data_IF_803769334113
#
_entry.id   IF_803769334113
#
_cell.length_a   1.000
_cell.length_b   1.000
_cell.length_c   1.000
_cell.angle_alpha   90.00
_cell.angle_beta   90.00
_cell.angle_gamma   90.00
#
_symmetry.space_group_name_H-M   'P 1'
#
loop_
_entity.id
_entity.type
_entity.pdbx_description
1 polymer ?
#
# COMPACT_ATOMS: atom_id res chain seq x y z
N UNK A 1 3.29 22.35 16.12
CA UNK A 1 4.21 23.68 15.56
C UNK A 1 5.30 23.64 16.14
N UNK A 2 5.65 22.63 17.03
CA UNK A 2 6.91 22.98 18.11
C UNK A 2 7.60 22.10 17.51
N UNK A 3 7.24 21.13 16.55
CA UNK A 3 8.12 20.46 16.32
C UNK A 3 8.61 20.59 14.79
N UNK A 4 7.79 21.45 14.07
CA UNK A 4 8.39 21.92 12.80
C UNK A 4 9.16 23.06 12.93
N UNK A 5 8.87 24.05 13.81
CA UNK A 5 10.03 25.47 14.55
C UNK A 5 11.20 24.49 14.64
N UNK A 6 11.74 23.44 15.68
CA UNK A 6 12.76 22.88 15.93
C UNK A 6 13.49 22.41 15.13
N UNK A 7 12.57 21.60 13.85
CA UNK A 7 13.08 21.07 12.44
C UNK A 7 13.76 22.44 11.53
N UNK A 8 12.87 23.57 11.36
CA UNK A 8 12.88 24.48 10.97
C UNK A 8 14.16 25.27 11.71
N UNK A 9 14.63 25.48 12.59
CA UNK A 9 15.43 26.04 13.20
C UNK A 9 16.86 25.30 12.96
N UNK A 10 17.04 24.21 13.26
CA UNK A 10 18.15 23.30 12.69
C UNK A 10 18.70 22.96 10.75
N UNK A 11 17.93 22.96 10.45
CA UNK A 11 17.76 22.63 8.98
C UNK A 11 18.03 24.04 8.13
N UNK A 12 17.80 25.01 8.37
CA UNK A 12 17.42 26.54 7.92
C UNK A 12 16.40 25.97 6.98
N UNK A 13 15.21 27.28 6.86
CA UNK A 13 14.18 27.45 6.39
C UNK A 13 14.07 27.19 4.40
N UNK A 14 15.72 27.77 4.00
CA UNK A 14 15.87 27.34 2.60
C UNK A 14 16.13 25.57 2.66
N UNK A 15 16.43 25.04 3.19
CA UNK A 15 16.41 23.88 2.85
C UNK A 15 14.71 23.05 3.50
N UNK A 16 14.30 23.40 4.18
CA UNK A 16 13.41 22.98 4.46
C UNK A 16 12.12 23.23 2.99
N UNK A 17 12.21 24.30 2.78
CA UNK A 17 10.91 24.37 1.55
C UNK A 17 11.81 23.55 0.23
N UNK A 18 13.23 23.36 0.16
CA UNK A 18 13.50 22.96 -0.66
C UNK A 18 13.36 21.45 -0.75
N UNK A 19 13.30 20.93 0.32
CA UNK A 19 12.67 19.01 0.45
C UNK A 19 11.32 19.26 0.41
N UNK A 20 10.82 19.96 1.17
CA UNK A 20 9.31 20.16 0.75
C UNK A 20 8.78 20.15 -0.96
N UNK A 21 9.32 21.18 -1.55
CA UNK A 21 9.69 20.84 -2.91
C UNK A 21 9.83 19.95 -3.71
N UNK A 22 11.05 19.02 -3.27
CA UNK A 22 11.51 18.18 -3.86
C UNK A 22 10.53 16.68 -3.49
N UNK A 23 9.62 16.55 -2.55
CA UNK A 23 8.93 15.81 -2.16
C UNK A 23 7.42 16.14 -2.74
N UNK A 24 6.79 17.04 -3.03
CA UNK A 24 6.24 17.46 -3.60
C UNK A 24 6.19 17.25 -5.48
N UNK A 25 7.58 17.41 -5.99
CA UNK A 25 7.69 16.78 -7.42
C UNK A 25 7.82 15.39 -7.44
N UNK A 26 8.49 14.63 -6.59
CA UNK A 26 8.78 13.28 -6.35
C UNK A 26 7.15 12.70 -6.35
N UNK A 27 6.32 12.75 -5.31
CA UNK A 27 4.94 12.37 -5.13
C UNK A 27 3.93 13.04 -6.61
N UNK A 28 4.17 14.11 -7.64
CA UNK A 28 3.67 14.66 -8.14
C UNK A 28 4.11 13.24 -9.66
N UNK A 29 5.47 13.23 -9.68
CA UNK A 29 6.03 12.68 -10.96
C UNK A 29 5.20 10.86 -10.40
N UNK A 30 5.54 10.27 -9.11
CA UNK A 30 4.60 9.06 -9.11
C UNK A 30 3.09 8.68 -9.16
N UNK A 31 2.63 9.56 -8.64
CA UNK A 31 0.87 10.26 -9.25
C UNK A 31 0.65 9.95 -10.69
N UNK A 32 1.50 10.54 -11.07
CA UNK A 32 1.34 10.64 -12.97
C UNK A 32 1.98 9.52 -13.27
N UNK A 33 2.85 8.84 -13.12
CA UNK A 33 3.54 7.38 -13.47
C UNK A 33 2.06 6.16 -13.26
N UNK A 34 1.59 6.39 -11.85
CA UNK A 34 0.65 5.33 -11.45
C UNK A 34 -0.50 5.57 -12.44
N UNK A 35 -1.15 6.54 -13.07
CA UNK A 35 -1.98 7.35 -13.81
C UNK A 35 -2.38 6.71 -15.08
N UNK A 36 -1.25 7.51 -15.67
CA UNK A 36 -0.79 7.59 -16.78
C UNK A 36 -0.53 6.32 -17.85
N UNK A 37 0.76 5.53 -16.68
CA UNK A 37 1.51 4.43 -17.24
C UNK A 37 0.13 3.84 -17.89
N UNK A 38 -0.67 3.05 -17.47
CA UNK A 38 -2.17 2.37 -18.12
C UNK A 38 -2.35 2.67 -19.19
N UNK A 39 -2.66 3.64 -19.07
CA UNK A 39 -3.23 4.66 -20.41
C UNK A 39 -2.40 4.49 -21.41
N UNK A 40 -1.37 4.82 -21.64
CA UNK A 40 -0.07 4.65 -22.41
C UNK A 40 -0.11 3.55 -22.75
N UNK A 41 -0.02 2.66 -21.94
CA UNK A 41 0.59 1.46 -22.35
C UNK A 41 -0.94 0.84 -22.96
N UNK A 42 -1.76 0.90 -22.48
CA UNK A 42 -3.02 0.26 -23.35
C UNK A 42 -3.29 0.62 -24.50
N UNK A 43 -2.63 2.42 -25.41
CA UNK A 43 -3.17 2.87 -26.16
C UNK A 43 -2.19 1.74 -26.96
N UNK A 44 -0.69 1.84 -26.95
CA UNK A 44 0.36 1.30 -27.34
C UNK A 44 0.36 -0.33 -27.56
N UNK A 45 -0.70 -0.87 -26.52
CA UNK A 45 -0.81 -2.30 -26.72
C UNK A 45 -1.69 -2.25 -27.79
N UNK A 46 -2.85 -1.81 -28.25
CA UNK A 46 -3.76 -2.04 -28.93
C UNK A 46 -3.11 -1.83 -30.08
N UNK A 47 -2.51 -1.06 -30.87
CA UNK A 47 -1.72 -1.23 -31.83
C UNK A 47 -0.74 -2.16 -32.00
N UNK A 48 0.07 -2.47 -31.37
CA UNK A 48 1.14 -3.66 -31.28
C UNK A 48 1.63 -3.95 -29.64
N UNK A 49 1.68 -5.74 -29.20
CA UNK A 49 1.89 -5.76 -28.23
C UNK A 49 3.33 -5.54 -27.85
N UNK A 50 4.43 -5.44 -28.48
CA UNK A 50 5.67 -4.92 -28.64
C UNK A 50 5.90 -3.83 -28.09
N UNK A 51 4.94 -2.81 -28.71
CA UNK A 51 4.97 -1.12 -28.66
C UNK A 51 5.27 -0.33 -26.81
N UNK A 52 4.53 -1.14 -25.96
CA UNK A 52 4.40 -1.25 -24.68
C UNK A 52 5.86 -1.02 -23.96
N UNK A 53 6.68 -2.15 -24.51
CA UNK A 53 8.27 -2.38 -24.41
C UNK A 53 9.02 -1.73 -24.80
N UNK A 54 8.92 -1.29 -26.08
CA UNK A 54 9.41 0.05 -26.81
C UNK A 54 9.57 0.99 -26.06
N UNK A 55 8.22 1.46 -25.64
CA UNK A 55 7.90 3.08 -24.78
C UNK A 55 8.67 2.60 -23.85
N UNK A 56 8.52 1.69 -22.88
CA UNK A 56 9.24 1.41 -21.72
C UNK A 56 10.77 1.53 -21.72
N UNK A 57 11.43 1.04 -22.49
CA UNK A 57 12.57 0.98 -22.80
C UNK A 57 13.04 2.30 -23.51
N UNK A 58 12.56 3.07 -24.05
CA UNK A 58 12.79 4.73 -24.64
C UNK A 58 13.09 5.38 -22.98
N UNK A 59 11.83 5.17 -22.14
CA UNK A 59 11.47 5.99 -20.95
C UNK A 59 12.37 5.93 -19.67
N UNK A 60 13.15 4.49 -19.90
CA UNK A 60 14.40 4.01 -18.73
C UNK A 60 15.89 4.69 -19.74
N UNK A 61 15.71 4.39 -20.86
CA UNK A 61 16.96 5.04 -21.44
C UNK A 61 17.09 6.85 -21.16
N UNK A 62 16.11 7.45 -21.85
CA UNK A 62 15.70 8.51 -21.00
C UNK A 62 16.13 8.94 -19.34
N UNK A 63 15.25 8.15 -19.15
CA UNK A 63 16.18 7.94 -17.66
C UNK A 63 17.61 7.57 -16.67
N UNK A 64 18.03 6.78 -17.65
CA UNK A 64 19.20 7.08 -17.34
C UNK A 64 20.18 7.62 -17.80
N UNK A 65 20.02 8.28 -19.38
CA UNK A 65 21.10 9.89 -19.63
C UNK A 65 20.42 10.98 -18.64
N UNK A 66 19.34 11.28 -18.21
CA UNK A 66 19.15 12.24 -17.54
C UNK A 66 19.92 12.22 -15.41
N UNK A 67 19.85 11.04 -15.56
CA UNK A 67 20.41 10.04 -14.15
C UNK A 67 22.51 10.14 -14.23
N UNK A 68 22.40 9.53 -15.34
CA UNK A 68 23.96 9.92 -15.79
C UNK A 68 24.64 11.39 -16.14
N UNK A 69 23.95 12.59 -16.37
CA UNK A 69 24.34 14.01 -17.11
C UNK A 69 23.58 14.68 -15.63
N UNK A 70 22.58 14.68 -14.85
CA UNK A 70 21.98 15.25 -14.14
C UNK A 70 22.14 15.30 -12.31
N UNK A 71 22.53 13.98 -11.92
CA UNK A 71 22.80 13.53 -10.86
C UNK A 71 23.93 13.57 -10.12
N UNK A 72 24.16 14.56 -9.62
CA UNK A 72 25.60 14.55 -8.53
C UNK A 72 25.52 13.48 -7.98
N UNK A 73 27.00 13.49 -7.82
CA UNK A 73 27.10 11.87 -6.53
C UNK A 73 26.88 12.09 -5.77
N UNK A 74 26.46 11.17 -4.86
CA UNK A 74 26.03 11.44 -3.83
C UNK A 74 27.48 11.23 -2.46
N UNK A 75 27.41 11.34 -1.18
CA UNK A 75 28.64 11.98 -0.63
C UNK A 75 28.60 9.80 -0.37
N UNK A 76 29.93 9.23 -0.65
CA UNK A 76 29.72 7.82 -0.15
C UNK A 76 29.45 7.84 1.20
N UNK A 77 28.77 6.41 1.26
CA UNK A 77 28.34 5.94 2.43
C UNK A 77 29.27 5.40 3.40
N UNK A 78 28.96 5.86 4.33
CA UNK A 78 30.38 5.77 5.47
C UNK A 78 30.80 4.25 5.78
N UNK A 79 29.43 3.19 5.51
CA UNK A 79 29.14 1.70 6.04
C UNK A 79 29.27 0.96 4.78
N UNK A 80 29.90 0.00 4.42
CA UNK A 80 29.42 -0.84 3.12
C UNK A 80 28.49 -2.19 4.17
N UNK A 81 27.42 -1.90 3.26
CA UNK A 81 25.92 -3.13 3.61
C UNK A 81 26.29 -4.16 2.80
N UNK A 82 26.93 -5.28 3.74
CA UNK A 82 26.53 -6.22 3.55
C UNK A 82 25.06 -7.25 2.71
N UNK A 83 25.37 -7.47 2.12
CA UNK A 83 24.34 -8.14 0.75
C UNK A 83 23.07 -9.14 1.93
N UNK A 84 24.01 -9.88 2.65
CA UNK A 84 22.89 -10.19 4.06
C UNK A 84 22.33 -9.53 4.70
N UNK A 85 22.55 -8.28 5.08
CA UNK A 85 21.83 -7.37 6.10
C UNK A 85 20.57 -7.34 5.66
N UNK A 86 20.17 -7.07 4.65
CA UNK A 86 18.55 -7.24 4.54
C UNK A 86 17.96 -8.23 4.80
N UNK A 87 18.38 -9.32 4.58
CA UNK A 87 17.80 -10.65 4.91
C UNK A 87 17.94 -10.85 6.40
N UNK A 88 19.04 -10.51 7.28
CA UNK A 88 19.46 -10.91 8.46
C UNK A 88 18.51 -9.99 9.26
N UNK A 89 18.28 -8.29 8.46
CA UNK A 89 17.09 -7.79 8.77
C UNK A 89 15.48 -8.56 9.11
N UNK A 90 15.51 -9.00 8.19
CA UNK A 90 14.19 -10.12 8.69
C UNK A 90 14.01 -10.96 9.56
N UNK A 91 15.24 -10.79 10.39
CA UNK A 91 15.01 -11.77 11.72
C UNK A 91 14.21 -10.98 12.51
N UNK A 92 14.24 -9.77 12.59
CA UNK A 92 13.49 -8.82 13.21
C UNK A 92 12.14 -8.95 13.41
N UNK A 93 11.47 -9.03 14.64
CA UNK A 93 9.93 -9.49 14.55
C UNK A 93 9.01 -8.23 14.08
N UNK A 94 9.27 -7.45 14.31
CA UNK A 94 8.52 -5.82 13.62
C UNK A 94 8.73 -6.27 12.38
N UNK A 95 9.85 -6.21 11.67
CA UNK A 95 9.71 -6.01 10.62
C UNK A 95 9.81 -7.08 9.46
N UNK A 96 9.71 -7.90 10.18
CA UNK A 96 9.25 -9.50 9.79
C UNK A 96 7.58 -9.64 9.02
N UNK A 97 6.82 -9.09 10.27
CA UNK A 97 5.44 -9.05 10.17
C UNK A 97 4.76 -7.73 8.77
N UNK A 98 5.91 -6.84 9.17
CA UNK A 98 5.59 -5.78 8.07
C UNK A 98 5.68 -6.46 6.81
N UNK A 99 6.67 -7.12 6.67
CA UNK A 99 7.53 -7.48 4.80
C UNK A 99 6.74 -8.62 5.09
N UNK A 100 6.08 -9.11 5.80
CA UNK A 100 5.19 -10.94 5.37
C UNK A 100 3.70 -10.06 4.85
N UNK A 101 3.32 -9.04 6.02
CA UNK A 101 1.98 -8.63 5.76
C UNK A 101 2.00 -7.63 3.75
N UNK A 102 3.26 -6.99 3.68
CA UNK A 102 3.11 -6.14 2.69
C UNK A 102 3.17 -7.03 1.52
N UNK A 103 4.16 -8.90 1.62
CA UNK A 103 4.13 -9.25 0.79
C UNK A 103 2.55 -9.68 0.41
N UNK A 104 1.72 -10.82 1.07
CA UNK A 104 0.52 -10.93 0.71
C UNK A 104 -0.34 -9.71 0.30
N UNK A 105 -0.17 -8.51 0.92
CA UNK A 105 -1.10 -7.42 0.01
C UNK A 105 -0.37 -6.89 -1.07
N UNK A 106 0.41 -6.85 -1.28
CA UNK A 106 0.81 -6.75 -2.90
C UNK A 106 0.55 -7.79 -3.87
N UNK A 107 0.80 -9.29 -2.74
CA UNK A 107 0.60 -10.26 -4.11
C UNK A 107 -1.21 -10.60 -4.44
N UNK A 108 -1.86 -9.94 -3.41
CA UNK A 108 -3.62 -10.18 -4.09
C UNK A 108 -3.74 -8.65 -4.29
N UNK A 109 -2.96 -7.79 -4.29
CA UNK A 109 -3.48 -6.04 -5.31
C UNK A 109 -3.01 -6.76 -6.90
N UNK A 110 -1.73 -7.60 -7.09
CA UNK A 110 -1.08 -7.71 -8.51
C UNK A 110 -2.39 -8.48 -8.70
N UNK A 111 -2.22 -9.79 -8.04
CA UNK A 111 -3.14 -10.57 -8.57
C UNK A 111 -4.41 -10.02 -8.89
N UNK A 112 -5.67 -9.61 -8.38
CA UNK A 112 -6.59 -8.33 -9.00
C UNK A 112 -6.33 -7.81 -10.14
N UNK A 113 -5.22 -6.80 -9.93
CA UNK A 113 -4.71 -6.55 -10.73
C UNK A 113 -4.61 -6.88 -12.42
N UNK A 114 -3.84 -8.07 -12.31
CA UNK A 114 -3.86 -9.00 -13.86
C UNK A 114 -5.23 -9.61 -13.77
N UNK A 115 -5.58 -10.17 -13.21
CA UNK A 115 -7.34 -10.79 -13.46
C UNK A 115 -8.40 -9.74 -13.81
N UNK A 116 -7.96 -8.12 -13.69
CA UNK A 116 -9.48 -7.10 -13.77
C UNK A 116 -9.53 -7.41 -15.49
N UNK A 117 -8.64 -7.06 -16.52
CA UNK A 117 -8.79 -7.29 -17.40
C UNK A 117 -10.02 -8.47 -18.16
N UNK A 118 -10.10 -9.62 -18.01
CA UNK A 118 -10.34 -10.92 -17.86
C UNK A 118 -11.33 -10.72 -17.40
N UNK A 119 -12.14 -10.01 -16.61
CA UNK A 119 -13.26 -10.49 -15.86
C UNK A 119 -14.05 -8.70 -16.56
N UNK A 120 -13.79 -8.21 -17.03
CA UNK A 120 -14.40 -6.87 -17.42
C UNK A 120 -14.76 -7.02 -18.70
N UNK A 121 -14.39 -7.79 -19.91
CA UNK A 121 -14.59 -8.19 -20.85
C UNK A 121 -13.90 -6.69 -21.79
N UNK A 122 -13.69 -5.76 -21.26
CA UNK A 122 -13.48 -4.49 -22.33
C UNK A 122 -12.28 -4.64 -22.77
N UNK A 123 -12.57 -3.72 -23.87
CA UNK A 123 -11.38 -3.61 -24.93
C UNK A 123 -10.12 -2.80 -24.13
N UNK A 124 -8.46 -3.19 -25.02
CA UNK A 124 -8.13 -1.97 -24.17
C UNK A 124 -7.78 -1.18 -23.66
N UNK A 125 -8.30 -0.16 -24.61
CA UNK A 125 -8.60 1.36 -24.10
C UNK A 125 -9.72 1.68 -22.69
N UNK A 126 -10.51 0.68 -22.86
CA UNK A 126 -11.28 0.88 -21.73
C UNK A 126 -10.87 0.38 -20.39
N UNK A 127 -10.16 -0.39 -20.66
CA UNK A 127 -9.25 -0.88 -19.39
C UNK A 127 -7.94 -0.36 -19.01
N UNK A 128 -7.19 0.45 -19.93
CA UNK A 128 -6.68 2.12 -20.06
C UNK A 128 -7.39 3.14 -18.89
N UNK A 129 -8.25 3.09 -19.32
CA UNK A 129 -9.47 4.19 -18.69
C UNK A 129 -9.53 3.77 -17.45
N UNK A 130 -9.92 2.88 -16.77
CA UNK A 130 -10.43 2.56 -15.32
C UNK A 130 -9.30 2.43 -14.61
N UNK A 131 -8.11 1.90 -15.05
CA UNK A 131 -6.90 2.22 -14.63
C UNK A 131 -6.34 3.56 -14.47
N UNK A 132 -6.17 4.08 -15.71
CA UNK A 132 -6.54 6.07 -15.51
C UNK A 132 -7.04 6.77 -14.04
N UNK A 133 -8.59 6.55 -14.10
CA UNK A 133 -9.31 6.92 -13.86
C UNK A 133 -9.18 6.68 -11.87
N UNK A 134 -8.83 5.22 -11.64
CA UNK A 134 -8.30 4.36 -10.74
C UNK A 134 -6.83 5.39 -9.95
N UNK A 135 -6.18 5.40 -10.80
CA UNK A 135 -4.78 5.73 -10.42
C UNK A 135 -5.62 7.45 -9.88
N UNK A 136 -6.17 8.37 -10.87
CA UNK A 136 -6.28 9.67 -10.52
C UNK A 136 -7.07 9.81 -9.12
N UNK A 137 -7.91 9.09 -9.10
CA UNK A 137 -8.50 8.94 -7.82
C UNK A 137 -7.30 8.84 -6.37
N UNK A 138 -6.80 7.66 -6.39
CA UNK A 138 -5.44 7.32 -5.94
C UNK A 138 -4.86 8.44 -5.50
N UNK A 139 -4.19 9.60 -6.73
CA UNK A 139 -3.38 10.30 -6.22
C UNK A 139 -4.06 11.33 -5.46
N UNK A 140 -4.98 11.65 -6.13
CA UNK A 140 -6.07 12.69 -5.44
C UNK A 140 -6.25 12.79 -3.94
N UNK A 141 -7.06 11.36 -3.85
CA UNK A 141 -7.06 11.15 -2.21
C UNK A 141 -5.96 11.02 -1.20
N UNK A 142 -4.60 10.43 -1.83
CA UNK A 142 -3.38 10.80 -1.36
C UNK A 142 -2.79 12.17 -0.69
N UNK A 143 -2.74 12.88 -2.23
CA UNK A 143 -2.11 14.38 -1.84
C UNK A 143 -3.61 14.71 -0.91
N UNK A 144 -4.85 15.10 -1.06
CA UNK A 144 -5.62 15.64 -0.66
C UNK A 144 -6.47 15.24 0.70
N UNK A 145 -6.90 13.73 0.36
CA UNK A 145 -7.31 12.73 1.52
C UNK A 145 -6.51 12.58 2.61
N UNK A 146 -4.93 12.17 2.35
CA UNK A 146 -4.67 11.59 3.52
C UNK A 146 -3.97 12.88 4.24
N UNK A 147 -3.58 14.20 3.66
CA UNK A 147 -3.18 14.88 3.65
C UNK A 147 -3.99 15.82 5.07
N UNK A 148 -4.73 16.44 4.28
CA UNK A 148 -6.19 16.76 5.25
C UNK A 148 -6.57 15.79 6.13
N UNK A 149 -6.56 14.83 6.46
CA UNK A 149 -6.90 13.96 7.55
C UNK A 149 -6.04 13.75 8.76
N UNK A 150 -4.65 13.20 8.35
CA UNK A 150 -3.76 13.81 9.12
C UNK A 150 -3.29 14.80 9.96
N UNK A 151 -3.58 16.13 9.07
CA UNK A 151 -3.55 16.71 9.58
C UNK A 151 -4.84 17.35 10.62
N UNK A 152 -5.89 17.10 10.22
CA UNK A 152 -6.97 16.59 11.68
C UNK A 152 -7.04 15.65 12.86
N UNK A 153 -6.77 14.74 12.32
CA UNK A 153 -6.87 13.59 13.25
C UNK A 153 -5.62 13.03 14.08
N UNK A 154 -4.69 13.09 13.24
CA UNK A 154 -3.26 12.71 13.93
C UNK A 154 -3.03 11.64 13.20
N UNK A 155 -1.34 11.44 12.91
CA UNK A 155 -1.46 9.99 12.04
C UNK A 155 -1.81 8.49 12.58
N UNK A 156 -1.91 8.36 14.20
CA UNK A 156 -1.93 7.29 14.64
C UNK A 156 -3.14 6.91 14.49
N UNK A 157 -4.09 7.89 14.63
CA UNK A 157 -5.69 7.67 14.41
C UNK A 157 -5.91 7.36 12.99
N UNK A 158 -5.15 8.00 11.90
CA UNK A 158 -5.57 7.80 10.09
C UNK A 158 -4.70 6.33 9.88
N UNK A 159 -4.03 5.93 10.78
CA UNK A 159 -3.24 4.63 10.54
C UNK A 159 -4.07 3.62 11.03
N UNK A 160 -4.72 3.73 11.79
CA UNK A 160 -6.27 2.82 12.92
C UNK A 160 -7.43 2.61 11.98
N UNK A 161 -7.58 4.05 11.63
CA UNK A 161 -8.77 4.49 10.52
C UNK A 161 -8.60 3.51 9.49
N UNK A 162 -7.59 3.81 8.91
CA UNK A 162 -7.28 3.44 7.27
C UNK A 162 -7.30 1.81 7.58
N UNK A 163 -6.06 1.13 8.71
CA UNK A 163 -6.77 -0.01 8.49
C UNK A 163 -8.25 -0.66 8.83
N UNK A 164 -9.09 -0.14 10.04
CA UNK A 164 -10.71 -0.75 10.26
C UNK A 164 -11.30 -0.37 8.79
N UNK A 165 -11.11 0.68 7.71
CA UNK A 165 -11.68 1.30 6.29
C UNK A 165 -11.23 -0.04 5.82
N UNK A 166 -9.96 -0.30 5.42
CA UNK A 166 -10.04 -1.65 4.43
C UNK A 166 -10.52 -2.73 5.30
N UNK A 167 -10.10 -3.53 6.57
CA UNK A 167 -10.77 -4.49 6.55
C UNK A 167 -12.12 -4.36 6.43
N UNK A 168 -13.41 -3.62 6.58
CA UNK A 168 -14.82 -3.44 6.88
C UNK A 168 -14.54 -3.46 5.31
N UNK A 169 -14.28 -2.73 4.04
CA UNK A 169 -14.04 -2.70 2.79
C UNK A 169 -13.67 -4.84 2.20
N UNK A 170 -12.77 -4.69 2.89
CA UNK A 170 -12.28 -5.85 2.45
C UNK A 170 -13.36 -7.30 2.87
N UNK A 171 -13.88 -7.25 3.99
CA UNK A 171 -15.19 -7.84 4.70
C UNK A 171 -16.48 -8.02 3.80
N UNK A 172 -16.24 -6.45 3.23
CA UNK A 172 -17.68 -6.12 2.57
C UNK A 172 -17.55 -6.67 1.34
N UNK A 173 -16.25 -6.34 0.44
CA UNK A 173 -15.85 -7.18 -0.83
C UNK A 173 -16.16 -8.90 -0.80
N UNK A 174 -15.85 -9.41 0.40
CA UNK A 174 -15.98 -10.70 0.51
C UNK A 174 -17.04 -11.22 1.04
N UNK A 175 -18.01 -10.62 1.67
CA UNK A 175 -19.68 -10.75 1.59
C UNK A 175 -20.57 -10.41 0.40
N UNK A 176 -20.14 -9.50 -0.40
CA UNK A 176 -20.79 -8.80 -1.44
C UNK A 176 -20.10 -9.60 -2.87
N UNK A 177 -19.06 -10.59 -3.63
CA UNK A 177 -18.19 -11.11 -3.90
C UNK A 177 -19.35 -12.50 -3.91
N UNK A 178 -19.55 -13.05 -2.77
CA UNK A 178 -20.40 -14.60 -2.52
C UNK A 178 -21.92 -13.76 -3.28
N UNK A 179 -21.78 -12.93 -3.04
CA UNK A 179 -23.53 -12.01 -3.28
C UNK A 179 -24.12 -12.27 -4.51
N UNK A 180 -22.89 -11.95 -5.51
CA UNK A 180 -22.53 -11.27 -6.63
C UNK A 180 -22.84 -13.20 -7.38
N UNK A 181 -21.66 -13.58 -6.36
CA UNK A 181 -21.38 -15.01 -7.34
C UNK A 181 -22.48 -16.13 -6.96
N UNK A 182 -23.50 -15.95 -6.07
CA UNK A 182 -24.58 -16.98 -5.75
C UNK A 182 -25.65 -16.37 -6.49
N UNK A 183 -25.94 -14.69 -6.80
CA UNK A 183 -26.88 -14.27 -8.04
C UNK A 183 -26.68 -15.12 -8.96
N UNK A 184 -25.13 -15.54 -9.82
CA UNK A 184 -24.78 -15.95 -10.96
C UNK A 184 -24.86 -17.65 -11.03
N UNK A 185 -24.60 -17.79 -9.65
CA UNK A 185 -25.09 -19.76 -9.14
C UNK A 185 -26.34 -20.23 -9.35
N UNK A 186 -27.54 -18.91 -8.89
CA UNK A 186 -28.76 -19.41 -9.73
C UNK A 186 -28.90 -20.17 -10.73
N UNK A 187 -28.20 -19.00 -12.30
CA UNK A 187 -28.09 -19.44 -13.34
C UNK A 187 -27.58 -20.37 -13.84
N UNK A 188 -26.81 -21.21 -12.78
CA UNK A 188 -25.95 -22.57 -12.99
C UNK A 188 -26.18 -23.77 -12.21
N UNK A 189 -25.78 -23.56 -10.79
CA UNK A 189 -26.02 -25.09 -9.74
C UNK A 189 -26.02 -24.60 -8.19
N UNK A 190 -26.91 -25.27 -7.56
CA UNK A 190 -27.38 -24.79 -5.77
C UNK A 190 -26.19 -24.92 -5.11
N UNK A 191 -25.19 -25.84 -5.11
CA UNK A 191 -24.60 -26.62 -3.96
C UNK A 191 -23.18 -26.07 -3.66
N UNK A 192 -22.49 -25.34 -4.41
CA UNK A 192 -21.08 -24.79 -4.47
C UNK A 192 -20.87 -23.95 -3.08
N UNK A 193 -21.82 -22.61 -3.52
CA UNK A 193 -20.94 -21.39 -2.67
C UNK A 193 -20.98 -21.92 -1.02
N UNK A 194 -21.48 -22.84 -0.90
CA UNK A 194 -21.82 -23.34 0.82
C UNK A 194 -20.80 -24.12 1.55
N UNK A 195 -20.29 -24.76 -0.03
CA UNK A 195 -18.76 -25.50 0.59
C UNK A 195 -17.38 -24.49 1.16
N UNK A 196 -17.37 -23.49 -0.07
CA UNK A 196 -16.38 -22.78 0.07
C UNK A 196 -16.36 -21.66 1.03
N UNK A 197 -17.92 -20.98 1.62
CA UNK A 197 -17.95 -20.22 2.70
C UNK A 197 -17.89 -21.37 3.81
N UNK A 198 -18.65 -22.53 4.59
CA UNK A 198 -17.66 -23.31 5.61
C UNK A 198 -15.93 -23.36 5.89
N UNK A 199 -15.09 -23.46 4.41
CA UNK A 199 -14.05 -23.54 4.79
C UNK A 199 -13.31 -22.55 4.92
N UNK A 200 -13.92 -21.31 4.49
CA UNK A 200 -12.85 -19.88 4.93
C UNK A 200 -13.24 -19.83 6.33
N UNK A 201 -14.44 -20.37 6.84
CA UNK A 201 -14.38 -19.92 8.22
C UNK A 201 -13.90 -20.87 9.45
N UNK A 202 -13.31 -22.24 8.95
CA UNK A 202 -12.69 -22.83 9.74
C UNK A 202 -11.37 -22.35 9.90
N UNK A 203 -11.08 -21.41 8.79
CA UNK A 203 -9.60 -21.50 8.69
C UNK A 203 -9.07 -19.69 9.58
N UNK A 204 -10.21 -19.15 9.61
CA UNK A 204 -10.55 -17.87 10.20
C UNK A 204 -10.10 -18.58 12.17
N UNK A 205 -11.32 -19.17 11.92
CA UNK A 205 -11.21 -19.72 13.49
C UNK A 205 -9.98 -20.32 13.68
N UNK A 206 -8.87 -20.75 13.21
CA UNK A 206 -7.73 -21.45 13.25
C UNK A 206 -7.05 -20.09 13.54
N UNK A 207 -6.72 -19.18 13.01
CA UNK A 207 -5.85 -18.16 13.05
C UNK A 207 -6.22 -17.52 14.35
N UNK A 208 -7.28 -17.17 14.46
CA UNK A 208 -7.62 -16.91 15.94
C UNK A 208 -7.23 -17.63 16.83
N UNK A 209 -7.55 -18.57 16.65
CA UNK A 209 -6.98 -19.49 18.25
C UNK A 209 -5.54 -19.80 18.04
N UNK A 210 -4.87 -19.36 17.25
CA UNK A 210 -3.16 -19.59 17.39
C UNK A 210 -3.32 -18.22 18.00
N UNK A 211 -3.55 -17.07 17.54
CA UNK A 211 -3.50 -16.00 17.99
C UNK A 211 -3.44 -15.33 19.64
N UNK A 212 -4.48 -15.83 20.24
CA UNK A 212 -5.04 -16.19 21.92
C UNK A 212 -3.91 -15.92 22.90
N UNK A 213 -2.95 -16.88 22.22
CA UNK A 213 -1.42 -16.91 22.98
C UNK A 213 -0.57 -15.78 23.43
N UNK A 214 -1.14 -14.63 22.61
CA UNK A 214 -0.05 -13.25 22.41
C UNK A 214 -0.66 -12.19 22.74
N UNK A 215 -2.31 -12.31 22.71
CA UNK A 215 -3.07 -10.76 23.36
C UNK A 215 -2.86 -11.19 25.15
N UNK A 216 -2.74 -12.23 25.55
CA UNK A 216 -2.57 -12.22 27.14
C UNK A 216 -1.59 -11.91 27.35
N UNK A 217 -0.56 -11.85 27.23
CA UNK A 217 0.98 -11.38 27.09
C UNK A 217 0.85 -9.98 27.48
N UNK A 218 -0.20 -8.87 26.53
CA UNK A 218 -0.07 -7.36 26.15
C UNK A 218 -0.89 -7.26 27.82
N UNK A 219 -2.14 -8.23 27.98
CA UNK A 219 -3.04 -7.75 28.93
C UNK A 219 -2.33 -7.65 30.48
N UNK A 220 -1.60 -8.67 30.36
CA UNK A 220 -0.32 -8.23 31.54
C UNK A 220 0.11 -7.65 32.40
N UNK A 221 0.92 -6.86 30.78
CA UNK A 221 1.45 -5.73 31.20
C UNK A 221 1.01 -4.68 31.29
N UNK A 222 -0.47 -4.61 31.09
CA UNK A 222 -0.60 -3.14 31.03
C UNK A 222 -1.61 -3.42 32.39
N UNK A 223 -2.28 -4.51 33.24
CA UNK A 223 -2.60 -4.31 34.60
C UNK A 223 -1.42 -4.05 35.47
N UNK A 224 0.11 -4.84 35.31
CA UNK A 224 1.09 -4.02 36.10
C UNK A 224 1.63 -2.46 36.67
N UNK A 225 1.41 -2.04 34.97
CA UNK A 225 1.66 -0.95 34.68
C UNK A 225 0.62 0.38 35.84
N UNK A 226 -0.47 -0.41 35.54
CA UNK A 226 -1.94 0.32 36.21
C UNK A 226 -1.99 0.21 37.81
N UNK A 227 -1.43 -0.61 38.22
CA UNK A 227 -1.43 -0.63 39.65
C UNK A 227 0.06 -0.52 40.72
N UNK A 228 0.82 -0.28 39.46
CA UNK A 228 1.90 0.79 39.73
C UNK A 228 2.01 2.58 39.64
N UNK A 229 0.89 3.13 39.10
CA UNK A 229 0.81 4.16 39.12
C UNK A 229 -0.15 4.51 40.39
N UNK A 230 -1.06 3.45 40.75
CA UNK A 230 -2.49 3.71 41.43
C UNK A 230 -1.59 3.84 43.17
N UNK A 231 -0.42 3.28 43.38
CA UNK A 231 0.90 2.99 44.90
C UNK A 231 1.39 3.97 44.96
N UNK A 232 1.55 5.66 44.32
CA UNK A 232 1.87 6.60 44.29
C UNK A 232 1.11 7.47 45.15
N UNK A 233 0.56 7.47 46.51
CA UNK A 233 0.58 9.00 46.47
C UNK A 233 1.30 9.93 47.26
N UNK A 234 1.12 11.27 47.10
CA UNK A 234 2.87 12.01 46.89
C UNK A 234 2.77 12.41 48.25
#
# INVERSE_FOLDING_TARGET
MLITGWVSSRIGGRRTLMIGLALVVVFAALGLGISLGPLVGALLGDMNWRFPFFGTALLMAIGFLLIATLLKAPPKPAEKTRLSAPIRALGHGGLFTTAFTALFYNYAFFTILAFTPFVLGMSAHGIGLVFFGWGVLVALASVFGASALQRRIGTVRVMHLGLALLIVFQLGLATLAPYIATKLAEEVNRNLPYIVGAACCAVAIGILMVRRRHLNTLERVDIDHTFQDAAVPA
#
